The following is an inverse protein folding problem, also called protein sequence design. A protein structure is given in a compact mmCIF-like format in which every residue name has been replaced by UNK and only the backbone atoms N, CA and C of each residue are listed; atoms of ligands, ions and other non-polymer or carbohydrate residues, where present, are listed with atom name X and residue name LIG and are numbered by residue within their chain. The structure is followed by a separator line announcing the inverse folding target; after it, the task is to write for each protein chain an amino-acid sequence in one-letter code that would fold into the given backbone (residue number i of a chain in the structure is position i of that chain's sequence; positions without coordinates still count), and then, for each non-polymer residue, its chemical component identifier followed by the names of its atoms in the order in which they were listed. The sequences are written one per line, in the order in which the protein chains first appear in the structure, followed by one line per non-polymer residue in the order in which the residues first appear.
data_IF_012808799348
#
_entry.id   IF_012808799348
#
_cell.length_a   1.000
_cell.length_b   1.000
_cell.length_c   1.000
_cell.angle_alpha   90.00
_cell.angle_beta   90.00
_cell.angle_gamma   90.00
#
_symmetry.space_group_name_H-M   'P 1'
#
loop_
_entity.id
_entity.type
_entity.pdbx_description
1 polymer ?
#
# COMPACT_ATOMS: atom_id res chain seq x y z
N UNK A 1 -17.39 -14.46 -2.85
CA UNK A 1 -16.83 -15.82 -2.91
C UNK A 1 -17.19 -15.81 -4.53
N UNK A 2 -18.47 -15.48 -5.63
CA UNK A 2 -18.62 -15.88 -6.68
C UNK A 2 -17.84 -15.29 -7.94
N UNK A 3 -17.32 -13.96 -7.68
CA UNK A 3 -16.23 -14.02 -8.61
C UNK A 3 -15.04 -14.14 -8.26
N UNK A 4 -14.51 -14.88 -7.12
CA UNK A 4 -13.24 -15.90 -7.04
C UNK A 4 -13.41 -17.29 -7.83
N UNK A 5 -14.53 -17.52 -7.53
CA UNK A 5 -15.08 -18.99 -8.60
C UNK A 5 -15.21 -18.95 -9.88
N UNK A 6 -15.69 -17.70 -10.49
CA UNK A 6 -15.64 -17.22 -11.73
C UNK A 6 -14.33 -17.54 -12.65
N UNK A 7 -14.00 -16.32 -11.85
CA UNK A 7 -12.24 -15.75 -12.20
C UNK A 7 -11.51 -17.47 -12.34
N UNK A 8 -11.63 -17.96 -11.44
CA UNK A 8 -10.61 -19.48 -11.39
C UNK A 8 -11.24 -20.08 -12.53
N UNK A 9 -12.65 -20.51 -12.40
CA UNK A 9 -13.04 -20.93 -13.87
C UNK A 9 -12.68 -20.24 -15.10
N UNK A 10 -12.52 -19.41 -15.20
CA UNK A 10 -11.69 -18.55 -16.61
C UNK A 10 -10.45 -18.94 -16.51
N UNK A 11 -9.52 -18.72 -15.93
CA UNK A 11 -8.33 -18.91 -15.63
C UNK A 11 -7.50 -19.75 -14.11
N UNK A 12 -7.49 -20.97 -14.17
CA UNK A 12 -7.27 -21.90 -13.09
C UNK A 12 -5.68 -21.63 -12.80
N UNK A 13 -5.39 -20.85 -13.55
CA UNK A 13 -3.79 -20.48 -13.64
C UNK A 13 -3.22 -19.36 -12.70
N UNK A 14 -4.01 -18.41 -13.14
CA UNK A 14 -4.45 -16.85 -12.49
C UNK A 14 -4.36 -16.96 -10.77
N UNK A 15 -3.37 -16.16 -10.12
CA UNK A 15 -3.45 -15.93 -8.49
C UNK A 15 -4.42 -14.90 -8.60
N UNK A 16 -5.55 -15.24 -7.82
CA UNK A 16 -6.55 -14.45 -7.35
C UNK A 16 -6.63 -13.64 -6.19
N UNK A 17 -6.42 -12.65 -6.43
CA UNK A 17 -6.57 -11.60 -4.67
C UNK A 17 -7.24 -10.80 -4.28
N UNK A 18 -7.78 -11.29 -3.10
CA UNK A 18 -8.41 -9.77 -2.75
C UNK A 18 -7.46 -8.45 -1.96
N UNK A 19 -8.19 -7.22 -2.98
CA UNK A 19 -7.75 -6.28 -2.57
C UNK A 19 -8.19 -5.01 -2.29
N UNK A 20 -7.54 -4.27 -1.09
CA UNK A 20 -8.38 -3.34 -0.13
C UNK A 20 -7.66 -2.56 0.19
N UNK A 21 -8.25 -0.52 0.32
CA UNK A 21 -7.44 0.38 0.77
C UNK A 21 -7.64 -0.16 2.47
N UNK A 22 -6.60 1.12 3.26
CA UNK A 22 -6.72 0.88 4.60
C UNK A 22 -6.64 -0.45 5.18
N UNK A 23 -5.82 -1.40 4.49
CA UNK A 23 -5.83 -2.62 5.25
C UNK A 23 -4.76 -2.87 6.53
N UNK A 24 -3.90 -1.86 6.55
CA UNK A 24 -2.87 -1.80 7.57
C UNK A 24 -3.72 -1.63 8.71
N UNK A 25 -4.72 -0.67 8.57
CA UNK A 25 -6.08 0.04 10.05
C UNK A 25 -6.08 -1.43 10.62
N UNK A 26 -6.09 -1.22 12.07
CA UNK A 26 -6.64 -2.69 12.59
C UNK A 26 -8.11 -3.30 12.69
N UNK A 27 -9.08 -2.38 13.00
CA UNK A 27 -10.14 -2.92 13.10
C UNK A 27 -10.63 -3.41 11.62
N UNK A 28 -9.87 -2.47 10.35
CA UNK A 28 -10.54 -3.36 8.66
C UNK A 28 -9.47 -4.24 8.30
N UNK A 29 -8.68 -4.16 9.10
CA UNK A 29 -7.04 -6.01 8.88
C UNK A 29 -7.85 -6.73 9.37
N UNK A 30 -8.88 -6.90 10.93
CA UNK A 30 -9.52 -7.58 11.16
C UNK A 30 -10.65 -8.12 10.19
N UNK A 31 -11.29 -7.37 10.23
CA UNK A 31 -12.20 -7.56 9.30
C UNK A 31 -11.87 -8.11 8.33
N UNK A 32 -10.68 -7.63 7.37
CA UNK A 32 -10.44 -8.30 6.39
C UNK A 32 -10.18 -9.80 6.51
N UNK A 33 -9.27 -10.05 7.28
CA UNK A 33 -8.62 -11.46 8.02
C UNK A 33 -9.77 -12.62 8.12
N UNK A 34 -10.88 -12.07 9.04
CA UNK A 34 -12.03 -12.98 9.13
C UNK A 34 -13.20 -13.04 7.81
N UNK A 35 -13.20 -12.11 7.40
CA UNK A 35 -13.70 -12.74 5.74
C UNK A 35 -13.05 -13.36 4.99
N UNK A 36 -11.58 -13.29 4.47
CA UNK A 36 -10.60 -13.88 4.12
C UNK A 36 -10.66 -15.53 4.22
N UNK A 37 -10.13 -15.52 5.93
CA UNK A 37 -10.58 -16.68 5.89
C UNK A 37 -11.53 -17.41 6.48
N UNK A 38 -12.81 -16.85 6.49
CA UNK A 38 -13.64 -17.53 6.34
C UNK A 38 -14.17 -18.20 4.97
N UNK A 39 -14.06 -17.29 3.72
CA UNK A 39 -14.28 -17.55 2.31
C UNK A 39 -12.98 -18.51 1.86
N UNK A 40 -11.75 -18.92 2.50
CA UNK A 40 -10.72 -20.33 2.28
C UNK A 40 -11.13 -21.59 2.65
N UNK A 41 -11.48 -21.38 3.71
CA UNK A 41 -12.53 -22.61 5.04
C UNK A 41 -13.20 -23.11 4.01
N UNK A 42 -14.49 -22.04 3.37
CA UNK A 42 -15.27 -22.43 2.09
C UNK A 42 -15.01 -22.88 0.98
N UNK A 43 -13.55 -23.01 0.61
CA UNK A 43 -13.08 -23.52 -0.44
C UNK A 43 -12.56 -22.77 -1.47
N UNK A 44 -13.32 -21.11 -1.48
CA UNK A 44 -12.91 -20.42 -2.30
C UNK A 44 -11.32 -20.21 -2.42
N UNK A 45 -11.02 -20.11 -4.36
CA UNK A 45 -9.92 -20.10 -4.41
C UNK A 45 -9.16 -18.83 -4.36
N UNK A 46 -8.48 -17.95 -3.33
CA UNK A 46 -8.02 -17.19 -2.78
C UNK A 46 -6.07 -17.05 -3.03
N UNK A 47 -5.67 -16.62 -3.37
CA UNK A 47 -4.42 -16.49 -3.16
C UNK A 47 -3.63 -15.70 -2.49
N UNK A 48 -4.08 -14.69 -2.67
CA UNK A 48 -3.34 -13.48 -1.95
C UNK A 48 -4.39 -12.73 -1.58
N UNK A 49 -3.32 -11.43 -0.53
CA UNK A 49 -4.27 -9.96 -0.47
C UNK A 49 -3.34 -9.26 -1.30
N UNK A 50 -4.22 -7.89 -1.84
CA UNK A 50 -3.86 -6.84 -2.16
C UNK A 50 -4.03 -5.48 -1.14
N UNK A 51 -2.83 -4.99 -0.42
CA UNK A 51 -2.67 -3.80 0.40
C UNK A 51 -3.27 -3.10 -0.89
N UNK A 52 -3.75 -1.87 -0.76
CA UNK A 52 -3.84 -0.80 -1.67
C UNK A 52 -2.30 0.18 -1.50
N UNK A 53 -2.61 0.45 -0.26
CA UNK A 53 -0.81 0.97 0.41
C UNK A 53 -1.18 2.85 0.08
N UNK A 54 -2.56 3.12 0.11
CA UNK A 54 -2.66 4.43 -0.01
C UNK A 54 -2.75 5.33 1.69
N UNK A 55 -1.24 5.67 1.45
CA UNK A 55 -0.83 6.35 3.39
C UNK A 55 -0.65 7.83 3.21
N UNK A 56 -0.48 8.25 4.50
CA UNK A 56 0.25 9.26 4.35
C UNK A 56 1.29 9.56 5.67
N UNK A 57 1.99 10.56 5.81
CA UNK A 57 3.27 10.74 6.31
C UNK A 57 2.95 10.40 7.79
N UNK A 58 1.53 10.97 8.43
CA UNK A 58 1.33 10.31 9.74
C UNK A 58 0.67 8.98 9.91
N UNK A 59 0.37 8.42 9.17
CA UNK A 59 -0.43 6.82 9.33
C UNK A 59 -0.69 6.05 7.71
N UNK A 60 -0.55 5.28 8.03
CA UNK A 60 -0.89 3.95 9.10
C UNK A 60 0.43 3.99 9.94
N UNK A 61 0.34 3.93 11.22
CA UNK A 61 2.29 3.72 11.93
C UNK A 61 2.63 2.42 11.43
N UNK A 62 4.00 2.45 11.28
CA UNK A 62 4.99 1.25 11.00
C UNK A 62 4.40 -0.43 11.91
N UNK A 63 4.26 0.31 12.97
CA UNK A 63 3.49 -1.21 13.58
C UNK A 63 2.21 -1.60 13.32
N UNK A 64 1.46 -1.14 12.70
CA UNK A 64 0.18 -1.63 12.40
C UNK A 64 0.45 -1.96 10.59
N UNK A 65 0.98 -1.29 10.28
CA UNK A 65 1.72 -2.25 8.37
C UNK A 65 2.63 -3.59 8.95
N UNK A 66 2.83 -3.73 9.78
CA UNK A 66 4.02 -4.46 10.27
C UNK A 66 2.82 -6.13 10.76
N UNK A 67 2.01 -5.59 12.09
CA UNK A 67 0.45 -6.12 12.08
C UNK A 67 -0.01 -6.65 10.92
N UNK A 68 -0.35 -6.27 9.84
CA UNK A 68 -1.49 -6.32 9.09
C UNK A 68 -0.04 -7.74 8.09
N UNK A 69 0.70 -7.20 7.47
CA UNK A 69 1.86 -8.40 6.89
C UNK A 69 1.32 -9.61 8.12
N UNK A 70 2.22 -9.58 9.03
CA UNK A 70 2.36 -10.92 9.88
C UNK A 70 0.62 -11.29 9.94
N UNK A 71 -0.18 -10.74 10.16
CA UNK A 71 -1.35 -11.46 10.23
C UNK A 71 -1.69 -12.14 9.19
N UNK A 72 -1.68 -10.97 8.14
CA UNK A 72 -2.05 -11.91 6.77
C UNK A 72 -1.57 -13.02 5.85
N UNK A 73 -0.35 -13.31 6.55
CA UNK A 73 0.62 -14.46 6.24
C UNK A 73 -0.05 -15.40 6.81
N UNK A 74 -0.75 -15.41 7.87
CA UNK A 74 -0.92 -16.47 8.64
C UNK A 74 -2.17 -17.20 7.74
N UNK A 75 -2.56 -16.53 6.66
CA UNK A 75 -3.83 -16.80 5.89
C UNK A 75 -3.29 -17.22 4.14
N UNK A 76 -2.22 -16.62 3.50
CA UNK A 76 -1.80 -16.66 2.01
C UNK A 76 -0.34 -16.19 1.95
N UNK A 77 0.13 -16.92 1.06
CA UNK A 77 1.28 -17.00 0.70
C UNK A 77 2.17 -15.87 -0.63
N UNK A 78 1.47 -15.02 -0.69
CA UNK A 78 1.37 -13.53 -1.42
C UNK A 78 0.58 -12.74 -0.76
N UNK A 79 1.52 -11.33 -0.74
CA UNK A 79 1.16 -10.38 -0.19
C UNK A 79 1.16 -9.11 -1.58
N UNK A 80 0.51 -8.43 -1.92
CA UNK A 80 0.92 -7.33 -2.70
C UNK A 80 0.73 -5.59 -2.05
N UNK A 81 1.36 -4.84 -2.28
CA UNK A 81 1.39 -3.86 -2.30
C UNK A 81 1.38 -3.46 -3.57
N UNK A 82 -0.48 -2.72 -3.72
CA UNK A 82 -1.25 -2.85 -5.40
C UNK A 82 -0.84 -1.04 -5.77
N UNK A 83 -1.18 -0.34 -4.76
CA UNK A 83 -1.25 1.06 -5.49
C UNK A 83 -0.77 2.30 -4.50
N UNK A 84 0.54 1.87 -4.11
CA UNK A 84 1.58 2.92 -3.25
C UNK A 84 1.66 4.13 -3.71
N UNK A 85 1.22 4.78 -2.53
CA UNK A 85 1.55 6.05 -2.79
C UNK A 85 1.33 7.11 -1.47
N UNK A 86 2.43 7.58 -0.77
CA UNK A 86 2.33 8.42 0.72
C UNK A 86 2.40 9.86 0.58
N UNK A 87 1.17 10.50 0.40
CA UNK A 87 0.26 11.90 0.41
C UNK A 87 1.26 12.61 1.54
N UNK A 88 1.57 13.73 1.72
CA UNK A 88 2.33 14.68 2.79
C UNK A 88 1.61 15.80 3.53
N UNK A 89 -0.21 16.15 3.07
CA UNK A 89 -1.01 16.27 3.75
C UNK A 89 -1.57 16.22 5.16
N UNK A 90 -2.12 15.97 6.31
CA UNK A 90 -2.74 15.79 7.42
C UNK A 90 -3.77 15.36 6.90
N UNK A 91 -4.52 14.09 7.45
CA UNK A 91 -5.81 14.22 7.22
C UNK A 91 -6.31 14.72 8.46
N UNK A 92 -7.70 15.59 8.12
CA UNK A 92 -8.07 16.44 8.76
C UNK A 92 -9.69 15.65 9.03
N UNK A 93 -9.72 15.23 10.20
CA UNK A 93 -11.30 14.53 11.01
C UNK A 93 -11.49 13.17 10.65
N UNK A 94 -10.49 12.38 10.39
CA UNK A 94 -10.63 10.90 9.51
C UNK A 94 -11.62 10.41 8.45
N UNK A 95 -12.03 11.55 7.74
CA UNK A 95 -12.53 11.77 6.40
C UNK A 95 -11.03 11.90 5.58
N UNK A 96 -11.33 10.99 4.28
CA UNK A 96 -10.35 11.49 3.53
C UNK A 96 -10.92 12.65 2.39
N UNK A 97 -10.30 13.87 2.99
CA UNK A 97 -10.48 15.16 2.51
C UNK A 97 -9.39 15.60 2.29
N UNK A 98 -9.49 15.34 0.75
CA UNK A 98 -8.40 15.49 -0.55
C UNK A 98 -8.51 16.96 -0.95
N UNK A 99 -7.67 17.79 0.07
CA UNK A 99 -7.40 19.31 0.20
C UNK A 99 -6.86 19.29 -1.60
N UNK A 100 -6.98 20.20 -2.21
CA UNK A 100 -6.72 20.03 -3.62
C UNK A 100 -5.65 21.63 -3.50
N UNK A 101 -6.14 22.15 -2.58
CA UNK A 101 -4.87 23.57 -1.91
C UNK A 101 -3.75 23.11 -1.37
N UNK A 102 -3.17 22.00 -1.51
CA UNK A 102 -1.61 21.10 -1.12
C UNK A 102 -1.50 21.47 0.18
N UNK A 103 0.16 21.21 1.02
CA UNK A 103 0.68 21.48 1.95
C UNK A 103 1.95 22.44 1.04
N UNK A 104 2.43 23.33 1.95
CA UNK A 104 3.73 23.84 1.45
C UNK A 104 4.99 22.79 1.73
N UNK A 105 5.40 22.39 0.74
CA UNK A 105 6.29 21.31 0.69
C UNK A 105 7.68 22.40 0.95
N UNK A 106 7.67 22.02 2.52
CA UNK A 106 9.25 22.31 3.16
C UNK A 106 10.06 20.96 3.41
N UNK A 107 11.49 21.14 3.45
CA UNK A 107 12.83 20.44 3.50
C UNK A 107 12.25 19.48 4.62
N UNK A 108 11.58 19.95 5.67
CA UNK A 108 11.04 19.01 6.79
C UNK A 108 9.65 17.85 6.67
N UNK A 109 9.01 18.79 5.79
CA UNK A 109 7.66 17.37 5.00
C UNK A 109 8.74 16.63 4.18
N UNK A 110 9.66 16.96 3.42
CA UNK A 110 10.31 15.83 2.59
C UNK A 110 10.75 14.81 3.43
N UNK A 111 11.56 15.35 4.43
CA UNK A 111 12.37 13.99 5.03
C UNK A 111 11.68 13.56 5.74
N UNK A 112 10.14 14.24 6.21
CA UNK A 112 9.20 12.83 6.70
C UNK A 112 8.30 11.97 6.08
N UNK A 113 8.51 12.22 4.43
CA UNK A 113 7.91 11.72 3.77
C UNK A 113 9.10 10.15 3.15
N UNK A 114 10.47 10.53 3.04
CA UNK A 114 11.51 10.12 2.64
C UNK A 114 11.78 8.80 3.92
N UNK A 115 11.66 9.41 5.48
CA UNK A 115 11.39 8.46 6.51
C UNK A 115 10.13 7.27 6.51
N UNK A 116 9.06 8.12 5.77
CA UNK A 116 7.84 6.87 5.77
C UNK A 116 8.20 5.92 4.94
N UNK A 117 8.45 6.32 3.37
CA UNK A 117 9.26 5.00 2.61
C UNK A 117 10.03 4.43 3.11
N UNK A 118 11.01 5.14 4.00
CA UNK A 118 12.66 4.15 4.29
C UNK A 118 11.95 3.07 5.65
N UNK A 119 11.07 3.54 6.64
CA UNK A 119 10.15 2.41 6.95
C UNK A 119 9.58 1.65 6.25
N UNK A 120 8.58 1.75 5.74
CA UNK A 120 7.93 1.14 4.82
C UNK A 120 8.33 -0.37 4.08
N UNK A 121 9.64 0.35 3.17
CA UNK A 121 10.26 -0.58 2.36
C UNK A 121 11.31 -1.54 3.60
N UNK A 122 11.81 -0.69 4.23
CA UNK A 122 12.40 -1.77 6.10
C UNK A 122 11.25 -3.07 6.04
N UNK A 123 10.00 -2.62 6.53
CA UNK A 123 8.92 -3.64 7.00
C UNK A 123 8.93 -4.45 5.45
N UNK A 124 8.76 -4.20 4.42
CA UNK A 124 8.25 -4.89 3.50
C UNK A 124 9.49 -6.44 2.91
N UNK A 125 11.26 -5.43 3.32
CA UNK A 125 11.84 -6.47 3.21
C UNK A 125 12.18 -7.55 4.57
N UNK A 126 11.43 -7.51 5.42
CA UNK A 126 11.29 -8.07 6.64
C UNK A 126 10.51 -8.85 6.49
N UNK A 127 9.26 -8.64 5.77
CA UNK A 127 8.72 -10.16 5.10
C UNK A 127 8.73 -10.16 3.76
N UNK A 128 9.68 -10.40 2.72
CA UNK A 128 10.09 -10.78 1.98
C UNK A 128 9.56 -12.08 1.40
N UNK A 129 9.52 -12.99 2.00
CA UNK A 129 8.78 -13.92 2.38
C UNK A 129 7.38 -14.85 1.77
N UNK A 130 6.45 -13.65 1.89
CA UNK A 130 5.09 -13.39 1.56
C UNK A 130 5.28 -11.90 0.57
N UNK A 131 5.49 -10.92 0.92
CA UNK A 131 5.44 -9.68 0.03
C UNK A 131 6.35 -9.96 -1.31
N UNK A 132 5.46 -9.60 -2.35
CA UNK A 132 5.95 -10.27 -3.49
C UNK A 132 6.19 -9.25 -4.63
N UNK A 133 5.20 -8.14 -4.38
CA UNK A 133 5.45 -6.86 -5.35
C UNK A 133 5.00 -5.50 -5.00
N UNK A 134 5.69 -4.77 -4.90
CA UNK A 134 5.27 -3.31 -4.85
C UNK A 134 4.89 -2.36 -6.03
N UNK A 135 3.45 -2.10 -6.50
CA UNK A 135 3.56 -1.09 -7.35
C UNK A 135 2.51 0.44 -6.89
N UNK A 136 3.71 1.22 -7.35
CA UNK A 136 3.37 2.61 -7.44
C UNK A 136 1.91 3.19 -8.03
N UNK A 137 1.17 3.47 -7.43
CA UNK A 137 -0.10 4.61 -8.10
C UNK A 137 0.20 5.38 -8.81
N UNK A 138 0.84 5.24 -10.26
CA UNK A 138 1.41 6.68 -11.21
C UNK A 138 3.20 6.29 -11.16
N UNK A 139 3.54 7.00 -12.08
CA UNK A 139 5.24 7.45 -11.90
C UNK A 139 5.69 8.80 -10.91
N UNK A 140 4.67 10.02 -11.51
CA UNK A 140 5.01 11.06 -10.95
C UNK A 140 3.58 11.93 -10.56
N UNK A 141 4.03 12.75 -9.59
CA UNK A 141 3.01 13.91 -9.03
C UNK A 141 2.22 14.33 -9.89
N UNK A 142 2.44 14.55 -10.72
CA UNK A 142 1.94 14.93 -12.22
C UNK A 142 0.60 14.29 -12.39
N UNK A 143 0.97 13.40 -11.94
CA UNK A 143 -0.15 12.06 -13.08
C UNK A 143 -0.87 11.60 -11.76
N UNK A 144 -0.78 12.00 -10.58
CA UNK A 144 -0.89 11.32 -9.58
C UNK A 144 -2.42 11.64 -9.56
N UNK A 145 -3.62 10.84 -8.85
CA UNK A 145 -5.06 10.73 -8.63
C UNK A 145 -5.48 11.99 -7.29
N UNK A 146 -4.42 12.17 -6.33
CA UNK A 146 -4.10 13.08 -5.31
C UNK A 146 -3.99 14.46 -6.10
N UNK A 147 -3.28 14.81 -6.91
CA UNK A 147 -2.74 15.72 -7.45
C UNK A 147 -1.34 16.03 -7.31
N UNK A 148 -0.75 16.57 -7.70
CA UNK A 148 0.92 17.60 -7.44
C UNK A 148 1.04 17.71 -5.95
N UNK A 149 -0.26 18.67 -5.18
CA UNK A 149 0.39 19.59 -4.50
C UNK A 149 0.19 18.66 -3.15
N UNK A 150 -0.14 17.29 -3.92
CA UNK A 150 0.07 16.39 -2.23
C UNK A 150 1.35 15.63 -2.33
N UNK A 151 2.48 15.54 -3.72
CA UNK A 151 3.75 15.27 -4.07
C UNK A 151 3.86 14.15 -3.40
N UNK A 152 2.92 12.49 -4.24
CA UNK A 152 2.79 11.27 -3.28
C UNK A 152 3.89 10.91 -3.53
N UNK A 153 4.19 10.72 -5.26
CA UNK A 153 4.97 9.79 -5.86
C UNK A 153 6.65 10.19 -5.85
N UNK A 154 7.86 8.69 -6.43
CA UNK A 154 9.01 8.88 -6.48
C UNK A 154 9.56 9.98 -7.12
N UNK A 155 8.64 10.63 -8.38
CA UNK A 155 8.83 11.14 -9.14
C UNK A 155 8.04 12.94 -9.20
N UNK A 156 8.89 13.99 -9.57
CA UNK A 156 8.50 15.15 -9.38
C UNK A 156 7.09 15.75 -10.46
N UNK A 157 6.71 16.86 -10.33
CA UNK A 157 5.68 16.80 -11.59
C UNK A 157 6.12 17.16 -13.05
N UNK A 158 7.62 17.38 -12.70
CA UNK A 158 8.35 17.35 -13.78
C UNK A 158 9.37 16.37 -14.37
N UNK A 159 8.67 15.35 -13.88
CA UNK A 159 9.50 13.71 -14.36
C UNK A 159 10.83 13.32 -13.38
N UNK A 160 11.09 14.95 -12.77
CA UNK A 160 12.46 14.67 -12.06
C UNK A 160 12.34 13.56 -10.67
N UNK A 161 13.34 12.75 -10.15
CA UNK A 161 13.88 12.12 -9.26
C UNK A 161 13.78 12.94 -8.14
N UNK A 162 12.64 12.52 -6.97
CA UNK A 162 13.23 13.09 -5.82
C UNK A 162 13.99 12.48 -4.62
N UNK A 163 14.99 13.29 -3.49
CA UNK A 163 15.66 12.30 -3.17
C UNK A 163 14.96 10.66 -2.73
N UNK A 164 13.43 10.93 -2.40
CA UNK A 164 13.16 9.38 -2.25
C UNK A 164 13.53 8.13 -3.11
N UNK A 165 13.76 8.74 -4.86
CA UNK A 165 14.09 7.62 -5.24
C UNK A 165 15.11 6.84 -5.09
N UNK A 166 16.26 7.66 -4.35
CA UNK A 166 17.87 7.26 -3.75
C UNK A 166 17.16 6.28 -3.05
N UNK A 167 16.12 6.23 -1.95
CA UNK A 167 15.70 5.35 -1.17
C UNK A 167 15.23 4.21 -1.40
N UNK A 168 14.26 4.46 -2.44
CA UNK A 168 14.14 2.94 -3.23
C UNK A 168 14.65 2.12 -4.10
N UNK A 169 15.87 2.70 -4.97
CA UNK A 169 16.32 2.06 -5.76
C UNK A 169 17.79 0.97 -5.17
N UNK A 170 17.73 1.62 -3.76
CA UNK A 170 18.78 0.84 -3.17
C UNK A 170 18.06 -0.30 -2.62
N UNK A 171 17.07 -1.29 -2.78
CA UNK A 171 15.85 -1.86 -2.26
C UNK A 171 17.33 -3.38 -1.79
N UNK A 172 18.25 -3.60 -2.05
CA UNK A 172 19.10 -4.84 -1.81
C UNK A 172 19.79 -4.71 -0.96
N UNK A 173 19.99 -3.17 -0.69
CA UNK A 173 21.10 -2.74 0.85
C UNK A 173 20.77 -2.84 2.12
#
# INVERSE_FOLDING_TARGET
AKAFEYAHEADPNALLFYNDYNAANPGKRDRIYNMVKKMKDAGVPIHGIGMQGHYNIYGPSDEDIDAAISKYKTLVDNIHFTELDIRVNEEMGGQLQFSREGVKITSKVQRMQEKKYDALFKILRKHKDVVKNVTFWNLSDRDSWLGAANYPLPFDSEYKPKNLYNILKNFDT
#
